data_IF_276993596019
#
_entry.id   IF_276993596019
#
_cell.length_a   1.000
_cell.length_b   1.000
_cell.length_c   1.000
_cell.angle_alpha   90.00
_cell.angle_beta   90.00
_cell.angle_gamma   90.00
#
_symmetry.space_group_name_H-M   'P 1'
#
loop_
_entity.id
_entity.type
_entity.pdbx_description
1 polymer ?
#
# COMPACT_ATOMS: atom_id res chain seq x y z
N UNK A 1 -8.91 0.45 21.21
CA UNK A 1 -8.08 0.16 20.18
C UNK A 1 -7.60 0.85 19.99
N UNK A 2 -6.19 0.70 18.94
CA UNK A 2 -5.70 2.31 18.69
C UNK A 2 -5.73 2.44 17.17
N UNK A 3 -6.06 3.10 16.90
CA UNK A 3 -6.36 3.56 15.18
C UNK A 3 -5.26 3.97 14.46
N UNK A 4 -4.22 4.75 15.01
CA UNK A 4 -3.29 5.07 14.68
C UNK A 4 -2.13 5.65 15.89
N UNK A 5 -0.91 6.19 15.48
CA UNK A 5 -0.19 6.58 16.35
C UNK A 5 0.87 7.71 16.19
N UNK A 6 1.11 8.91 16.97
CA UNK A 6 2.21 10.22 15.93
C UNK A 6 3.54 10.13 16.43
N UNK A 7 4.37 9.70 15.90
CA UNK A 7 5.42 10.10 17.31
C UNK A 7 6.66 9.98 16.44
N UNK A 8 7.98 10.26 16.96
CA UNK A 8 9.01 9.50 15.93
C UNK A 8 9.60 8.90 16.33
N UNK A 9 10.03 7.93 14.90
CA UNK A 9 10.79 6.61 15.24
C UNK A 9 12.10 7.04 15.85
N UNK A 10 12.52 6.19 16.85
CA UNK A 10 13.76 6.02 17.69
C UNK A 10 14.49 5.05 17.38
N UNK A 11 13.96 3.96 16.71
CA UNK A 11 14.59 2.75 16.29
C UNK A 11 14.10 2.22 15.23
N UNK A 12 14.74 1.50 14.25
CA UNK A 12 14.36 0.50 13.10
C UNK A 12 15.32 -0.76 13.14
N UNK A 13 14.36 -1.69 13.39
CA UNK A 13 14.71 -3.24 13.52
C UNK A 13 14.57 -4.01 12.16
N UNK A 14 14.54 -5.05 11.66
CA UNK A 14 14.21 -6.25 10.85
C UNK A 14 13.17 -6.62 10.60
N UNK A 15 11.85 -6.17 11.61
CA UNK A 15 10.38 -6.93 10.92
C UNK A 15 9.79 -5.43 12.29
N UNK A 16 10.19 -4.67 12.56
CA UNK A 16 9.54 -3.90 14.01
C UNK A 16 10.43 -2.30 13.63
N UNK A 17 9.64 -1.65 14.38
CA UNK A 17 9.82 -0.01 14.65
C UNK A 17 9.67 0.22 15.87
N UNK A 18 10.69 1.35 16.63
CA UNK A 18 10.09 1.80 17.81
C UNK A 18 9.50 3.20 17.70
N UNK A 19 8.61 3.28 17.94
CA UNK A 19 8.04 5.32 17.84
C UNK A 19 7.45 5.38 19.46
N UNK A 20 8.00 6.58 19.62
CA UNK A 20 8.07 7.24 20.68
C UNK A 20 7.03 8.59 20.85
N UNK A 21 6.09 8.08 21.57
CA UNK A 21 5.48 9.40 21.73
C UNK A 21 4.82 9.43 23.41
N UNK A 22 5.42 10.57 23.51
CA UNK A 22 5.36 11.15 24.66
C UNK A 22 5.93 10.50 26.16
N UNK A 23 6.97 10.26 25.76
CA UNK A 23 8.35 9.27 26.63
C UNK A 23 7.81 8.12 26.79
N UNK A 24 6.88 7.28 25.99
CA UNK A 24 6.18 6.15 25.46
C UNK A 24 7.05 5.70 24.44
N UNK A 25 8.07 4.51 24.83
CA UNK A 25 8.34 3.68 23.07
C UNK A 25 7.35 2.93 22.73
N UNK A 26 6.74 2.45 21.60
CA UNK A 26 6.08 1.64 21.15
C UNK A 26 6.55 1.00 20.11
N UNK A 27 6.93 -0.32 20.39
CA UNK A 27 6.81 -1.44 19.79
C UNK A 27 6.22 -2.00 18.86
N UNK A 28 6.59 -2.05 16.93
CA UNK A 28 5.40 -1.90 16.25
C UNK A 28 5.75 -2.63 15.40
N UNK A 29 5.06 -3.68 14.75
CA UNK A 29 5.31 -4.93 13.58
C UNK A 29 4.88 -4.11 12.04
N UNK A 30 5.62 -4.22 11.37
CA UNK A 30 5.62 -3.48 10.43
C UNK A 30 5.87 -4.29 8.89
N UNK A 31 5.08 -4.13 7.64
CA UNK A 31 5.80 -4.74 6.61
C UNK A 31 7.13 -4.65 6.17
N UNK A 32 7.38 -3.43 6.41
CA UNK A 32 8.73 -2.77 5.66
C UNK A 32 9.15 -1.99 7.14
N UNK A 33 9.97 -2.51 7.39
CA UNK A 33 10.84 -1.16 8.52
C UNK A 33 11.50 -0.04 7.98
N UNK A 34 12.05 -0.57 6.66
CA UNK A 34 13.35 0.14 6.25
C UNK A 34 12.80 1.65 5.72
N UNK A 35 11.09 1.38 5.47
CA UNK A 35 11.14 3.09 5.34
C UNK A 35 10.11 4.14 6.17
N UNK A 36 10.55 3.78 7.33
CA UNK A 36 10.61 4.85 8.09
C UNK A 36 12.66 5.20 8.33
N UNK A 37 12.88 6.29 9.02
CA UNK A 37 13.77 6.69 9.07
C UNK A 37 13.70 6.79 10.44
N UNK A 38 15.27 6.57 10.97
CA UNK A 38 15.43 7.35 12.75
C UNK A 38 15.26 8.79 12.55
N UNK A 39 14.91 9.35 14.44
CA UNK A 39 15.03 9.98 14.65
C UNK A 39 13.68 11.65 13.15
N UNK A 40 13.05 11.11 12.54
CA UNK A 40 11.77 11.46 12.01
C UNK A 40 10.25 11.10 12.48
N UNK A 41 9.78 12.29 12.63
CA UNK A 41 8.33 12.23 12.86
C UNK A 41 7.49 11.54 11.75
N UNK A 42 6.27 10.03 12.17
CA UNK A 42 5.19 9.77 11.38
C UNK A 42 4.34 9.59 12.32
N UNK A 43 3.30 9.37 10.95
CA UNK A 43 2.04 8.98 11.68
C UNK A 43 1.61 7.55 11.34
N UNK A 44 1.82 6.29 11.77
CA UNK A 44 1.36 5.21 12.26
C UNK A 44 0.42 4.84 12.07
N UNK A 45 -0.26 4.22 11.01
CA UNK A 45 -2.00 3.40 11.32
C UNK A 45 -1.26 1.97 11.86
N UNK A 46 -2.58 2.20 12.70
CA UNK A 46 -2.13 0.82 14.12
C UNK A 46 -3.18 -0.12 13.79
N UNK A 47 -2.91 -1.51 13.82
CA UNK A 47 -3.86 -3.19 14.26
C UNK A 47 -3.51 -3.18 15.48
N UNK A 48 -3.69 -3.51 16.92
CA UNK A 48 -3.85 -4.05 18.15
C UNK A 48 -4.12 -5.28 17.93
N UNK A 49 -3.75 -6.52 18.05
CA UNK A 49 -3.94 -7.26 18.42
C UNK A 49 -3.53 -7.76 19.67
N UNK A 50 -4.66 -8.29 20.45
CA UNK A 50 -4.67 -8.83 22.32
C UNK A 50 -4.87 -10.04 21.99
N UNK A 51 -4.31 -10.93 22.73
CA UNK A 51 -4.39 -12.75 23.25
C UNK A 51 -4.04 -12.69 24.73
N UNK A 52 -3.89 -13.74 25.09
CA UNK A 52 -3.75 -13.83 26.73
C UNK A 52 -2.55 -13.65 27.06
N UNK A 53 -2.09 -13.79 26.23
CA UNK A 53 -0.25 -14.11 26.59
C UNK A 53 0.43 -13.10 25.69
N UNK A 54 -0.33 -12.43 24.40
CA UNK A 54 0.38 -11.44 23.84
C UNK A 54 -0.11 -10.49 23.38
N UNK A 55 0.09 -9.17 23.67
CA UNK A 55 0.01 -7.51 22.77
C UNK A 55 0.90 -7.40 21.91
N UNK A 56 0.33 -7.21 20.80
CA UNK A 56 0.85 -7.01 19.37
C UNK A 56 0.51 -5.50 18.56
N UNK A 57 1.24 -4.57 18.66
CA UNK A 57 1.11 -3.81 17.24
C UNK A 57 1.44 -3.63 16.10
N UNK A 58 0.53 -4.02 14.87
CA UNK A 58 1.32 -4.06 13.91
C UNK A 58 1.12 -2.62 13.10
N UNK A 59 1.75 -2.07 12.20
CA UNK A 59 1.48 -0.46 11.93
C UNK A 59 2.38 -0.81 10.45
N UNK A 60 1.14 0.39 9.73
CA UNK A 60 1.48 0.63 8.21
C UNK A 60 1.73 2.15 7.63
N UNK A 61 2.10 2.79 6.46
CA UNK A 61 2.49 3.69 6.80
C UNK A 61 1.72 4.38 5.89
N UNK A 62 0.89 3.72 5.44
CA UNK A 62 -0.85 4.28 4.70
C UNK A 62 -1.46 3.58 5.36
N UNK A 63 -3.16 4.22 5.17
CA UNK A 63 -4.22 3.87 5.05
C UNK A 63 -4.93 2.63 4.22
N UNK A 64 -4.54 2.22 3.41
CA UNK A 64 -4.28 1.21 2.21
C UNK A 64 -4.09 -0.25 2.70
N UNK A 65 -2.36 0.13 2.89
CA UNK A 65 -1.68 -1.12 3.46
C UNK A 65 -2.29 -1.29 4.76
N UNK A 66 -3.37 -0.46 5.84
CA UNK A 66 -3.80 -1.23 7.10
C UNK A 66 -4.92 -2.01 6.34
N UNK A 67 -5.49 -1.58 5.85
CA UNK A 67 -6.90 -2.34 5.27
C UNK A 67 -7.18 -3.06 4.06
N UNK A 68 -5.79 -3.15 3.65
CA UNK A 68 -5.63 -5.01 2.82
C UNK A 68 -4.81 -5.61 3.84
N UNK A 69 -4.38 -5.17 5.11
CA UNK A 69 -3.94 -6.05 6.09
C UNK A 69 -4.88 -6.68 6.90
N UNK A 70 -6.27 -5.36 7.19
CA UNK A 70 -7.30 -6.41 7.60
C UNK A 70 -8.53 -7.08 7.01
N UNK A 71 -8.36 -7.27 5.47
CA UNK A 71 -8.68 -7.90 4.21
C UNK A 71 -8.17 -9.08 4.69
N UNK A 72 -6.84 -9.32 4.30
CA UNK A 72 -5.98 -10.13 4.54
C UNK A 72 -6.17 -10.97 5.92
N UNK A 73 -5.96 -10.56 7.28
CA UNK A 73 -6.37 -11.46 8.20
C UNK A 73 -7.67 -12.51 8.74
N UNK A 74 -8.89 -11.87 7.80
CA UNK A 74 -9.81 -12.08 7.66
C UNK A 74 -9.68 -13.53 7.03
N UNK A 75 -9.27 -13.75 6.24
CA UNK A 75 -8.95 -15.05 5.22
C UNK A 75 -8.54 -16.05 6.24
N UNK A 76 -9.47 -17.48 6.15
CA UNK A 76 -9.11 -18.88 7.36
C UNK A 76 -7.65 -19.08 7.13
N UNK A 77 -7.03 -18.89 8.31
CA UNK A 77 -5.48 -19.40 7.80
C UNK A 77 -4.81 -18.30 7.72
N UNK A 78 -4.80 -17.34 7.30
CA UNK A 78 -3.99 -15.86 7.30
C UNK A 78 -4.05 -15.41 8.49
N UNK A 79 -2.96 -16.02 9.47
CA UNK A 79 -2.92 -14.62 10.50
C UNK A 79 -2.00 -13.51 10.20
N UNK A 80 -1.64 -12.31 11.48
CA UNK A 80 -1.00 -11.01 11.09
C UNK A 80 0.30 -11.21 10.37
N UNK A 81 1.09 -12.18 11.45
CA UNK A 81 2.44 -12.88 10.92
C UNK A 81 3.05 -13.19 9.24
N UNK A 82 1.72 -13.47 8.25
CA UNK A 82 1.86 -14.30 7.20
C UNK A 82 1.02 -12.91 6.31
N UNK A 83 0.22 -12.03 7.09
CA UNK A 83 -0.31 -10.79 5.90
C UNK A 83 1.00 -10.11 5.88
N UNK A 84 2.01 -9.84 6.92
CA UNK A 84 3.09 -8.93 6.56
C UNK A 84 3.72 -8.99 5.34
N UNK A 85 4.64 -10.10 4.85
CA UNK A 85 5.32 -10.95 4.15
C UNK A 85 4.80 -10.44 2.54
N UNK A 86 3.57 -10.52 2.67
CA UNK A 86 2.32 -10.01 1.59
C UNK A 86 2.32 -8.85 1.03
N UNK A 87 2.25 -7.75 2.21
CA UNK A 87 2.04 -6.32 1.75
C UNK A 87 3.80 -5.72 2.18
N UNK A 88 4.62 -6.35 2.69
CA UNK A 88 6.17 -5.81 2.12
C UNK A 88 6.77 -5.93 0.65
N UNK A 89 6.29 -7.39 -0.11
CA UNK A 89 6.78 -7.53 -0.82
C UNK A 89 5.34 -7.72 -1.94
N UNK A 90 4.63 -7.57 -1.90
CA UNK A 90 3.19 -7.49 -3.10
C UNK A 90 2.74 -6.24 -2.97
N UNK A 91 3.06 -5.48 -4.21
CA UNK A 91 1.73 -4.16 -4.14
C UNK A 91 0.14 -4.24 -4.56
N UNK A 92 -0.46 -3.52 -3.45
CA UNK A 92 -1.83 -3.90 -3.56
C UNK A 92 -2.87 -3.76 -4.61
N UNK A 93 -2.58 -3.17 -5.63
CA UNK A 93 -2.78 -3.27 -6.89
C UNK A 93 -2.61 -4.89 -7.72
N UNK A 94 -1.17 -5.36 -7.52
CA UNK A 94 -1.16 -6.81 -8.03
C UNK A 94 -1.78 -7.63 -7.51
N UNK A 95 -1.46 -7.45 -5.37
CA UNK A 95 -2.02 -8.68 -5.34
C UNK A 95 -4.08 -9.22 -5.49
N UNK A 96 -4.67 -7.07 -5.62
CA UNK A 96 -6.27 -7.30 -6.10
C UNK A 96 -6.34 -7.66 -7.64
N UNK A 97 -5.39 -7.89 -8.34
CA UNK A 97 -5.46 -8.53 -9.81
C UNK A 97 -5.03 -9.97 -9.84
N UNK A 98 -4.08 -10.49 -9.12
CA UNK A 98 -4.30 -12.08 -8.75
C UNK A 98 -5.46 -12.57 -8.02
N UNK A 99 -5.67 -11.85 -7.20
CA UNK A 99 -7.08 -12.45 -6.50
C UNK A 99 -7.85 -12.28 -7.49
N UNK A 100 -8.38 -11.12 -8.29
CA UNK A 100 -9.45 -11.26 -9.12
C UNK A 100 -9.10 -11.69 -10.79
N UNK A 101 -8.09 -12.29 -10.78
CA UNK A 101 -7.51 -13.25 -11.78
C UNK A 101 -7.54 -14.68 -11.67
N UNK A 102 -7.61 -14.99 -10.30
CA UNK A 102 -7.62 -16.42 -9.62
C UNK A 102 -5.68 -16.83 -10.20
N UNK A 103 -5.30 -16.07 -10.09
CA UNK A 103 -3.81 -16.14 -10.17
C UNK A 103 -3.06 -17.15 -9.09
N UNK A 104 -3.22 -18.20 -8.88
CA UNK A 104 -2.78 -19.13 -7.75
C UNK A 104 -1.07 -19.18 -7.49
N UNK A 105 -0.30 -19.19 -9.16
CA UNK A 105 1.00 -18.86 -9.38
C UNK A 105 1.61 -17.70 -8.32
N UNK A 106 1.15 -16.33 -8.77
CA UNK A 106 1.41 -15.25 -8.32
C UNK A 106 1.36 -15.72 -6.21
N UNK A 107 -0.13 -15.96 -6.17
CA UNK A 107 0.26 -15.63 -4.71
C UNK A 107 1.06 -16.77 -3.60
N UNK A 108 1.07 -17.94 -4.62
CA UNK A 108 2.25 -18.97 -3.98
C UNK A 108 3.60 -17.88 -4.03
N UNK A 109 3.83 -17.42 -4.67
CA UNK A 109 4.89 -16.55 -4.74
C UNK A 109 5.49 -15.69 -2.99
N UNK A 110 4.34 -15.78 -2.09
CA UNK A 110 4.68 -14.88 -0.91
C UNK A 110 5.04 -16.28 -0.03
N UNK A 111 5.92 -15.91 1.26
CA UNK A 111 6.24 -17.09 1.81
C UNK A 111 4.82 -18.01 2.83
N UNK A 112 4.92 -18.59 2.83
CA UNK A 112 3.74 -19.60 3.65
C UNK A 112 2.80 -19.65 3.04
N UNK A 113 2.21 -19.36 1.71
CA UNK A 113 1.27 -19.40 0.88
C UNK A 113 1.52 -20.44 0.37
N UNK A 114 0.74 -21.80 0.41
CA UNK A 114 0.24 -22.70 -0.48
C UNK A 114 -0.62 -23.12 -1.11
N UNK A 115 -0.93 -24.03 -2.14
CA UNK A 115 -1.98 -24.13 -2.35
C UNK A 115 -3.52 -23.71 -2.24
N UNK A 116 -3.47 -24.16 -1.17
CA UNK A 116 -4.62 -24.16 -0.15
C UNK A 116 -5.46 -23.01 -0.19
N UNK A 117 -4.30 -22.32 0.42
CA UNK A 117 -4.09 -20.98 1.40
C UNK A 117 -4.60 -20.04 -0.28
N UNK A 118 -3.84 -20.32 -0.86
CA UNK A 118 -3.97 -19.12 -2.30
C UNK A 118 -5.43 -19.31 -2.87
N UNK A 119 -5.85 -20.68 -2.65
CA UNK A 119 -7.43 -21.00 -3.31
C UNK A 119 -8.64 -20.15 -2.37
N UNK A 120 -8.29 -20.51 -1.02
CA UNK A 120 -8.90 -19.48 -0.05
C UNK A 120 -8.99 -17.83 0.40
N UNK A 121 -8.10 -17.65 -0.15
CA UNK A 121 -7.61 -16.02 -0.37
C UNK A 121 -8.32 -15.61 -1.54
N UNK A 122 -8.63 -16.49 -3.11
CA UNK A 122 -9.25 -15.83 -4.12
C UNK A 122 -10.39 -15.94 -3.65
N UNK A 123 -11.03 -16.89 -2.92
CA UNK A 123 -12.51 -17.00 -2.37
C UNK A 123 -13.46 -16.02 -1.10
N UNK A 124 -12.52 -15.84 -0.53
CA UNK A 124 -12.47 -14.88 0.44
C UNK A 124 -12.73 -13.55 0.42
N UNK A 125 -11.66 -12.98 -0.79
CA UNK A 125 -11.17 -11.69 -1.16
C UNK A 125 -11.36 -11.23 -2.64
N UNK A 126 -12.19 -12.08 -3.21
CA UNK A 126 -12.68 -11.72 -4.76
C UNK A 126 -13.20 -10.92 -4.87
N UNK A 127 -13.65 -9.35 -5.00
CA UNK A 127 -14.51 -8.48 -5.62
C UNK A 127 -14.55 -7.38 -4.34
N UNK A 128 -13.95 -7.85 -3.32
CA UNK A 128 -13.72 -6.97 -2.27
C UNK A 128 -12.28 -6.00 -1.68
N UNK A 129 -11.59 -6.05 -2.85
CA UNK A 129 -10.21 -5.51 -2.70
C UNK A 129 -10.47 -4.06 -3.99
N UNK A 130 -11.45 -3.83 -4.64
CA UNK A 130 -11.55 -3.25 -5.79
C UNK A 130 -11.80 -1.54 -5.31
N UNK A 131 -11.78 -1.39 -3.99
CA UNK A 131 -12.06 -0.21 -3.08
C UNK A 131 -10.78 -0.02 -2.85
N UNK A 132 -9.96 -0.65 -2.72
CA UNK A 132 -7.82 -0.50 -2.33
C UNK A 132 -7.00 0.14 -3.56
N UNK A 133 -7.82 -0.39 -4.60
CA UNK A 133 -7.36 -0.32 -5.42
C UNK A 133 -7.33 1.07 -6.32
N UNK A 134 -8.31 2.14 -5.73
CA UNK A 134 -8.70 3.27 -5.90
C UNK A 134 -7.47 4.31 -5.29
N UNK A 135 -6.47 3.52 -4.42
CA UNK A 135 -5.77 4.85 -3.21
C UNK A 135 -4.60 5.01 -3.73
N UNK A 136 -4.26 5.55 -4.93
CA UNK A 136 -3.14 5.86 -5.37
C UNK A 136 -3.56 7.09 -5.63
N UNK A 137 -3.66 8.06 -4.21
CA UNK A 137 -4.14 9.19 -3.89
C UNK A 137 -2.17 10.01 -4.08
N UNK A 138 -1.46 10.04 -4.22
CA UNK A 138 -0.39 10.54 -4.77
C UNK A 138 -0.03 10.25 -6.30
N UNK A 139 -0.13 9.18 -7.01
CA UNK A 139 -0.09 9.03 -8.48
C UNK A 139 -1.89 9.65 -8.68
N UNK A 140 -2.89 9.64 -7.99
CA UNK A 140 -4.15 10.50 -8.38
C UNK A 140 -4.34 12.02 -8.43
N UNK A 141 -3.17 12.51 -7.55
CA UNK A 141 -3.04 13.63 -7.16
C UNK A 141 -2.25 14.81 -8.63
N UNK A 142 -1.49 13.63 -8.46
CA UNK A 142 -0.40 14.55 -9.82
C UNK A 142 -0.97 13.93 -11.45
N UNK A 143 -1.54 12.57 -11.08
CA UNK A 143 -2.57 12.83 -12.45
C UNK A 143 -3.39 13.33 -12.98
N UNK A 144 -3.99 13.68 -11.56
CA UNK A 144 -5.07 14.81 -11.89
C UNK A 144 -4.47 15.93 -12.37
N UNK A 145 -3.70 16.85 -11.77
CA UNK A 145 -2.76 17.90 -11.77
C UNK A 145 -2.17 17.92 -13.12
N UNK A 146 -1.72 17.05 -13.67
CA UNK A 146 -1.12 16.59 -15.00
C UNK A 146 -2.39 16.80 -16.14
N UNK A 147 -3.31 16.15 -15.78
CA UNK A 147 -4.72 15.99 -16.63
C UNK A 147 -5.46 17.40 -16.59
N UNK A 148 -5.85 18.13 -15.66
CA UNK A 148 -6.30 19.70 -15.42
C UNK A 148 -5.36 20.72 -15.83
N UNK A 149 -3.89 20.52 -16.40
CA UNK A 149 -3.27 21.31 -16.66
C UNK A 149 -2.85 20.64 -18.39
N UNK A 150 -2.94 19.85 -18.62
CA UNK A 150 -3.41 19.38 -20.17
C UNK A 150 -4.58 19.99 -20.58
N UNK A 151 -6.00 19.86 -20.43
CA UNK A 151 -7.37 20.29 -20.42
C UNK A 151 -6.70 21.79 -20.57
N UNK A 152 -6.33 22.57 -19.41
CA UNK A 152 -6.36 23.63 -19.55
C UNK A 152 -5.15 23.77 -20.40
N UNK A 153 -4.41 23.63 -21.42
CA UNK A 153 -3.28 24.03 -22.46
C UNK A 153 -4.61 23.28 -23.58
N UNK A 154 -5.61 23.10 -23.44
CA UNK A 154 -6.54 23.00 -24.75
C UNK A 154 -6.77 21.50 -25.84
N UNK A 155 -5.91 20.46 -24.69
CA UNK A 155 -6.30 19.28 -24.79
C UNK A 155 -7.19 18.29 -24.88
N UNK A 156 -8.11 17.49 -25.61
CA UNK A 156 -9.35 17.03 -25.28
C UNK A 156 -8.75 15.76 -24.03
N UNK A 157 -10.04 14.96 -23.45
CA UNK A 157 -9.77 14.50 -22.32
C UNK A 157 -9.72 12.86 -23.06
N UNK A 158 -9.96 12.16 -24.13
CA UNK A 158 -9.42 11.15 -24.94
C UNK A 158 -8.59 11.47 -25.38
N UNK A 159 -7.36 12.29 -25.79
CA UNK A 159 -6.16 12.46 -26.08
C UNK A 159 -5.21 12.20 -25.22
N UNK A 160 -5.67 12.89 -23.47
CA UNK A 160 -4.81 12.94 -22.43
C UNK A 160 -5.03 11.52 -21.57
N UNK A 161 -6.00 10.90 -22.25
CA UNK A 161 -6.48 9.43 -21.46
C UNK A 161 -5.35 8.25 -21.72
N UNK A 162 -5.12 8.81 -23.18
CA UNK A 162 -4.44 7.64 -23.88
C UNK A 162 -2.99 7.64 -23.83
N UNK A 163 -2.86 9.07 -23.12
CA UNK A 163 -0.87 9.05 -22.92
C UNK A 163 -0.69 9.33 -21.21
N UNK A 164 -1.47 9.51 -20.50
CA UNK A 164 -1.29 9.25 -19.11
C UNK A 164 -0.76 8.39 -18.71
N UNK A 165 -1.10 7.36 -18.78
CA UNK A 165 -0.15 6.01 -18.31
C UNK A 165 0.79 5.81 -19.20
N UNK A 166 1.56 6.29 -19.97
CA UNK A 166 3.05 6.14 -20.70
C UNK A 166 3.82 7.51 -20.09
N UNK A 167 3.33 8.76 -19.62
CA UNK A 167 4.30 9.46 -18.61
C UNK A 167 4.59 9.27 -17.32
N UNK A 168 5.87 9.36 -16.92
CA UNK A 168 6.73 8.96 -16.03
C UNK A 168 5.83 9.68 -14.31
N UNK A 169 5.42 8.89 -13.76
CA UNK A 169 5.05 9.75 -12.33
C UNK A 169 5.83 9.75 -11.72
N UNK A 170 6.79 9.63 -11.31
CA UNK A 170 8.16 10.05 -10.40
C UNK A 170 8.45 11.04 -10.51
N UNK A 171 8.18 11.58 -11.80
CA UNK A 171 8.79 12.96 -12.24
C UNK A 171 7.82 14.05 -11.34
N UNK A 172 8.78 15.33 -11.61
CA UNK A 172 7.94 16.43 -11.00
C UNK A 172 6.79 17.07 -12.14
N UNK A 173 5.59 17.83 -11.51
CA UNK A 173 4.48 17.98 -12.47
C UNK A 173 5.19 18.74 -13.85
N UNK A 174 5.91 19.71 -13.68
CA UNK A 174 6.58 20.13 -14.90
C UNK A 174 6.96 19.61 -15.92
N UNK A 175 7.84 18.41 -15.57
CA UNK A 175 8.47 17.63 -15.86
C UNK A 175 7.58 16.26 -17.38
N UNK A 176 6.82 15.95 -16.00
CA UNK A 176 5.27 15.20 -16.68
C UNK A 176 4.51 16.09 -17.68
N UNK A 177 4.41 17.30 -17.45
CA UNK A 177 3.70 18.11 -18.65
C UNK A 177 5.10 18.00 -19.69
N UNK A 178 6.19 18.23 -19.83
CA UNK A 178 6.47 18.45 -20.94
C UNK A 178 6.78 17.33 -21.61
N UNK A 179 7.07 15.75 -20.94
CA UNK A 179 6.82 14.82 -21.36
C UNK A 179 5.65 14.17 -21.90
N UNK A 180 4.47 14.62 -21.73
CA UNK A 180 3.02 14.16 -21.97
C UNK A 180 2.59 15.45 -23.41
N UNK A 181 3.40 16.69 -23.18
CA UNK A 181 3.32 17.43 -24.51
C UNK A 181 4.17 16.86 -26.00
N UNK A 182 5.65 16.06 -25.67
CA UNK A 182 6.59 15.65 -26.68
C UNK A 182 5.23 14.37 -27.07
N UNK A 183 4.36 13.36 -26.26
CA UNK A 183 3.73 12.48 -26.90
C UNK A 183 2.38 12.77 -27.40
N UNK A 184 1.97 14.07 -26.94
CA UNK A 184 0.63 14.25 -27.63
C UNK A 184 1.01 14.93 -29.24
N UNK A 185 2.76 15.11 -29.40
CA UNK A 185 3.38 16.12 -30.37
C UNK A 185 3.71 14.47 -31.81
N UNK A 186 3.23 13.64 -31.44
CA UNK A 186 3.88 12.31 -32.23
C UNK A 186 2.47 12.36 -32.72
#
# INVERSE_FOLDING_TARGET
>A
MYSYIIGKVVEVMSNAIVLENNGIGYLINTPNPFVFEENKDYKVYLYQQIKEDEHSFFGFKTKEEKELFLKLINVKGLGPKVALPIIATGSINGISDAINRENILYLKKFPKIGEKLAKQMILDLKGKLEDLTTGDEIAKDTSEELREALIGLGYKDKEIKSIILKVDSSLNIEEQIKEALKLLLK
#
